data_IF_051958447726
#
_entry.id   IF_051958447726
#
_cell.length_a   1.000
_cell.length_b   1.000
_cell.length_c   1.000
_cell.angle_alpha   90.00
_cell.angle_beta   90.00
_cell.angle_gamma   90.00
#
_symmetry.space_group_name_H-M   'P 1'
#
loop_
_entity.id
_entity.type
_entity.pdbx_description
1 polymer ?
#
# COMPACT_ATOMS: atom_id res chain seq x y z
N UNK A 1 10.87 -9.86 -5.33
CA UNK A 1 10.42 -10.90 -5.13
C UNK A 1 10.55 -12.03 -6.62
N UNK A 2 10.78 -13.41 -6.23
CA UNK A 2 10.77 -14.47 -7.19
C UNK A 2 9.64 -14.68 -8.39
N UNK A 3 10.01 -13.97 -9.10
CA UNK A 3 8.15 -13.84 -10.22
C UNK A 3 7.12 -15.39 -10.08
N UNK A 4 7.91 -16.58 -10.14
CA UNK A 4 7.35 -17.41 -10.33
C UNK A 4 7.00 -18.45 -9.25
N UNK A 5 7.08 -17.25 -8.20
CA UNK A 5 6.47 -17.68 -6.84
C UNK A 5 5.80 -16.49 -6.22
N UNK A 6 5.40 -15.95 -7.73
CA UNK A 6 4.38 -14.14 -6.71
C UNK A 6 3.10 -14.02 -7.40
N UNK A 7 2.08 -13.90 -7.32
CA UNK A 7 0.71 -13.66 -7.62
C UNK A 7 0.80 -12.50 -8.13
N UNK A 8 0.33 -11.93 -9.47
CA UNK A 8 0.43 -10.24 -9.64
C UNK A 8 0.08 -9.01 -8.40
N UNK A 9 -1.26 -9.78 -8.35
CA UNK A 9 -2.05 -8.49 -7.02
C UNK A 9 -1.24 -8.27 -5.91
N UNK A 10 -0.56 -9.66 -5.51
CA UNK A 10 0.04 -9.08 -4.41
C UNK A 10 1.60 -8.67 -4.51
N UNK A 11 2.02 -8.65 -5.17
CA UNK A 11 3.03 -8.05 -5.70
C UNK A 11 2.85 -6.81 -6.33
N UNK A 12 1.93 -6.43 -6.26
CA UNK A 12 1.24 -5.02 -6.74
C UNK A 12 1.36 -4.37 -5.89
N UNK A 13 0.66 -4.78 -3.99
CA UNK A 13 0.96 -4.22 -3.04
C UNK A 13 2.07 -3.29 -2.41
N UNK A 14 2.90 -4.56 -2.59
CA UNK A 14 4.04 -4.50 -2.19
C UNK A 14 5.65 -3.83 -3.46
N UNK A 15 4.95 -3.23 -4.01
CA UNK A 15 5.54 -2.37 -5.01
C UNK A 15 6.29 -1.15 -4.78
N UNK A 16 7.20 -0.55 -4.95
CA UNK A 16 7.70 0.71 -3.93
C UNK A 16 6.57 2.03 -5.02
N UNK A 17 6.21 1.81 -6.54
CA UNK A 17 5.15 2.73 -6.70
C UNK A 17 3.97 2.72 -5.90
N UNK A 18 3.38 1.48 -5.57
CA UNK A 18 2.01 1.43 -4.93
C UNK A 18 2.72 2.27 -3.19
N UNK A 19 3.54 1.70 -2.92
CA UNK A 19 3.79 2.47 -1.47
C UNK A 19 4.05 3.73 -1.99
N UNK A 20 4.92 4.53 -2.71
CA UNK A 20 4.64 5.59 -3.06
C UNK A 20 3.10 7.07 -3.24
N UNK A 21 2.44 6.07 -3.88
CA UNK A 21 0.70 6.50 -4.27
C UNK A 21 0.60 6.79 -3.11
N UNK A 22 0.67 5.61 -1.90
CA UNK A 22 -0.30 5.65 -0.75
C UNK A 22 0.52 6.74 0.18
N UNK A 23 1.83 6.97 0.13
CA UNK A 23 2.61 7.93 1.18
C UNK A 23 1.73 9.23 0.21
N UNK A 24 1.45 9.38 -1.22
CA UNK A 24 1.29 10.58 -1.48
C UNK A 24 -0.39 10.77 -0.77
N UNK A 25 -1.73 9.62 -0.92
CA UNK A 25 -2.72 9.69 -0.30
C UNK A 25 -2.71 10.32 1.21
N UNK A 26 -1.93 9.43 2.38
CA UNK A 26 -1.68 10.29 3.02
C UNK A 26 -1.82 11.45 3.70
N UNK A 27 -0.49 12.01 2.91
CA UNK A 27 0.06 13.31 3.06
C UNK A 27 -1.27 14.32 2.45
N UNK A 28 -1.93 14.02 1.33
CA UNK A 28 -3.22 14.46 0.67
C UNK A 28 -4.29 14.82 1.73
N UNK A 29 -4.67 13.79 1.96
CA UNK A 29 -5.73 13.57 3.05
C UNK A 29 -5.27 14.46 4.54
N UNK A 30 -4.14 14.67 4.75
CA UNK A 30 -3.81 15.14 5.59
C UNK A 30 -3.86 16.83 5.42
N UNK A 31 -3.55 17.42 4.32
CA UNK A 31 -4.03 18.45 4.11
C UNK A 31 -4.96 18.96 3.34
N UNK A 32 -6.22 17.86 3.48
CA UNK A 32 -7.55 17.99 3.66
C UNK A 32 -8.48 18.66 4.64
N UNK A 33 -7.11 17.45 5.86
CA UNK A 33 -7.99 18.00 7.13
C UNK A 33 -7.01 19.40 7.81
N UNK A 34 -6.21 19.88 7.23
CA UNK A 34 -5.94 21.10 7.57
C UNK A 34 -6.38 22.13 6.87
N UNK A 35 -6.89 21.77 5.91
CA UNK A 35 -7.41 22.92 5.10
C UNK A 35 -9.34 23.03 5.66
N UNK A 36 -9.43 22.00 5.76
CA UNK A 36 -11.15 22.13 6.86
C UNK A 36 -10.96 22.89 8.20
N UNK A 37 -9.94 22.70 8.86
CA UNK A 37 -9.06 23.06 10.11
C UNK A 37 -8.92 24.77 9.77
N UNK A 38 -9.05 25.31 8.60
CA UNK A 38 -8.36 26.77 8.12
C UNK A 38 -6.71 26.68 8.64
N UNK A 39 -6.20 25.77 9.08
CA UNK A 39 -4.44 25.88 8.84
C UNK A 39 -4.25 26.06 7.81
N UNK A 40 -4.41 25.65 6.37
CA UNK A 40 -3.86 25.96 4.82
C UNK A 40 -4.89 26.19 4.47
N UNK A 41 -4.83 27.11 2.98
CA UNK A 41 -5.89 27.28 1.98
C UNK A 41 -6.36 26.06 1.32
N UNK A 42 -7.67 26.30 1.46
CA UNK A 42 -8.47 25.16 0.60
C UNK A 42 -8.03 24.56 -1.04
N UNK A 43 -7.50 25.90 -1.34
CA UNK A 43 -7.22 26.25 -2.95
C UNK A 43 -5.99 24.95 -2.81
N UNK A 44 -4.58 25.35 -2.18
CA UNK A 44 -3.75 24.66 -1.87
C UNK A 44 -3.91 23.21 -1.25
N UNK A 45 -5.00 22.67 -0.86
CA UNK A 45 -5.26 21.11 -0.92
C UNK A 45 -5.74 20.82 -1.86
N UNK A 46 -6.39 21.64 -2.53
CA UNK A 46 -7.32 21.34 -4.07
C UNK A 46 -5.99 21.05 -4.39
N UNK A 47 -4.84 22.19 -5.10
CA UNK A 47 -3.72 21.77 -5.90
C UNK A 47 -2.90 20.60 -5.43
N UNK A 48 -2.58 20.32 -4.46
CA UNK A 48 -1.65 19.01 -3.78
C UNK A 48 -2.76 17.77 -4.38
N UNK A 49 -4.00 17.98 -4.18
CA UNK A 49 -4.87 16.32 -4.99
C UNK A 49 -4.71 16.39 -6.67
N UNK A 50 -4.68 17.77 -7.26
CA UNK A 50 -4.57 17.79 -8.41
C UNK A 50 -3.91 16.99 -8.81
N UNK A 51 -2.43 18.16 -8.69
CA UNK A 51 -1.31 17.79 -9.34
C UNK A 51 -0.34 16.26 -8.70
N UNK A 52 -0.84 16.13 -7.81
CA UNK A 52 -0.59 14.92 -6.84
C UNK A 52 -0.41 13.79 -7.21
N UNK A 53 -1.77 13.69 -7.80
CA UNK A 53 -2.96 12.70 -8.24
C UNK A 53 -2.31 12.04 -9.86
N UNK A 54 -1.76 13.22 -10.15
CA UNK A 54 -1.33 12.99 -11.82
C UNK A 54 -0.05 12.69 -12.01
N UNK A 55 0.92 12.80 -10.67
CA UNK A 55 2.21 12.39 -10.98
C UNK A 55 2.66 11.12 -11.11
N UNK A 56 3.69 10.78 -11.43
CA UNK A 56 4.72 9.57 -11.81
C UNK A 56 5.55 9.61 -10.65
N UNK A 57 5.57 8.82 -9.63
CA UNK A 57 6.42 8.99 -8.83
C UNK A 57 7.58 7.63 -9.62
N UNK A 58 8.90 8.59 -9.71
CA UNK A 58 9.47 7.75 -10.44
C UNK A 58 10.87 6.71 -9.25
N UNK A 59 10.66 5.58 -9.06
CA UNK A 59 11.33 4.95 -7.81
C UNK A 59 12.68 5.83 -7.88
N UNK A 60 13.81 5.30 -9.24
CA UNK A 60 15.13 5.67 -8.98
C UNK A 60 15.59 7.32 -9.15
N UNK A 61 14.25 8.15 -9.58
CA UNK A 61 15.02 9.84 -9.25
C UNK A 61 14.65 9.81 -7.53
N UNK A 62 13.78 9.09 -7.15
CA UNK A 62 13.69 9.43 -5.47
C UNK A 62 14.91 8.71 -4.61
N UNK A 63 15.06 7.67 -5.06
CA UNK A 63 16.39 7.10 -4.44
C UNK A 63 17.61 7.65 -4.68
N UNK A 64 17.93 8.71 -5.91
CA UNK A 64 18.82 9.17 -6.29
C UNK A 64 19.20 10.54 -4.87
N UNK A 65 17.44 11.28 -4.88
CA UNK A 65 17.50 12.10 -3.56
C UNK A 65 18.08 11.93 -2.02
N UNK A 66 17.17 10.25 -2.21
CA UNK A 66 17.76 9.93 -0.64
C UNK A 66 19.18 9.82 -0.39
N UNK A 67 19.72 9.35 -1.49
CA UNK A 67 21.32 9.47 -1.36
C UNK A 67 22.13 10.85 -0.79
N UNK A 68 21.24 11.63 -0.98
CA UNK A 68 21.41 13.00 -0.61
C UNK A 68 20.73 13.50 0.76
N UNK A 69 20.00 13.37 0.72
CA UNK A 69 18.99 13.62 1.90
C UNK A 69 18.85 12.87 3.05
N UNK A 70 19.39 11.82 3.28
CA UNK A 70 19.81 10.62 4.00
C UNK A 70 18.45 9.89 4.36
N UNK A 71 17.29 10.57 3.49
CA UNK A 71 15.95 10.43 4.72
C UNK A 71 14.90 9.92 3.34
N UNK A 72 13.84 8.57 3.65
CA UNK A 72 13.57 8.47 2.45
C UNK A 72 11.97 9.23 2.60
N UNK A 73 11.15 9.51 3.13
CA UNK A 73 10.46 10.35 3.53
C UNK A 73 10.34 11.85 2.47
N UNK A 74 11.53 12.59 3.37
CA UNK A 74 11.85 13.78 2.87
C UNK A 74 12.40 13.77 1.45
N UNK A 75 12.80 12.56 0.76
CA UNK A 75 13.26 12.14 -0.73
C UNK A 75 12.46 12.43 -1.44
N UNK A 76 10.69 11.43 -1.19
CA UNK A 76 10.01 11.54 -1.51
C UNK A 76 9.03 13.35 -1.80
N UNK A 77 8.66 13.44 -0.89
CA UNK A 77 8.19 14.95 -0.72
C UNK A 77 9.10 15.84 -1.33
N UNK A 78 10.35 15.72 -1.80
CA UNK A 78 11.21 16.55 -2.43
C UNK A 78 10.81 16.35 -3.87
N UNK A 79 10.60 14.99 -4.51
CA UNK A 79 10.75 14.52 -5.59
C UNK A 79 8.96 14.95 -5.95
N UNK A 80 7.87 14.83 -5.20
CA UNK A 80 6.51 15.13 -4.96
C UNK A 80 6.80 16.72 -5.51
N UNK A 81 7.52 17.75 -4.71
CA UNK A 81 7.21 19.27 -5.09
C UNK A 81 7.55 19.83 -6.00
N UNK A 82 8.07 19.01 -7.16
CA UNK A 82 8.43 18.96 -8.53
C UNK A 82 7.08 19.08 -9.36
N UNK A 83 6.30 18.60 -8.91
CA UNK A 83 4.52 18.15 -9.64
C UNK A 83 3.88 19.15 -8.89
N UNK A 84 4.16 19.37 -7.69
CA UNK A 84 2.95 20.21 -7.07
C UNK A 84 3.15 21.86 -7.18
N UNK A 85 4.80 21.98 -6.85
CA UNK A 85 4.99 23.32 -6.89
C UNK A 85 5.40 24.13 -5.71
N UNK A 86 4.80 25.06 -6.02
CA UNK A 86 4.73 26.45 -4.60
C UNK A 86 4.06 25.77 -3.18
N UNK A 87 2.68 25.16 -3.69
CA UNK A 87 1.76 24.21 -2.59
C UNK A 87 2.27 23.34 -1.94
N UNK A 88 3.73 22.62 -2.37
CA UNK A 88 4.20 21.74 -1.73
C UNK A 88 4.75 22.24 -0.73
N UNK A 89 4.87 23.16 -0.16
CA UNK A 89 5.38 24.06 1.13
C UNK A 89 4.23 23.65 2.45
N UNK A 90 2.77 22.95 2.05
CA UNK A 90 1.85 22.86 2.98
C UNK A 90 1.88 21.19 3.36
N UNK A 91 3.06 20.33 2.73
CA UNK A 91 2.26 19.05 2.49
C UNK A 91 3.73 18.47 4.00
N UNK A 92 3.03 17.47 4.31
CA UNK A 92 3.97 17.36 5.85
C UNK A 92 3.85 17.96 7.04
N UNK A 93 3.37 18.80 6.92
CA UNK A 93 2.81 19.71 9.05
C UNK A 93 2.61 18.95 9.43
N UNK A 94 2.99 19.32 10.06
CA UNK A 94 2.90 18.60 11.73
C UNK A 94 2.57 17.38 11.72
N UNK A 95 3.12 16.33 10.97
CA UNK A 95 3.30 15.19 10.70
C UNK A 95 4.76 14.45 10.83
N UNK A 96 5.15 13.44 11.46
CA UNK A 96 6.46 12.74 11.45
C UNK A 96 6.38 11.60 9.96
N UNK A 97 7.69 10.97 10.08
CA UNK A 97 8.05 10.05 8.86
C UNK A 97 7.14 8.74 9.40
N UNK A 98 7.04 8.50 10.39
CA UNK A 98 6.35 7.04 11.10
C UNK A 98 5.05 7.50 10.79
N UNK A 99 3.88 8.34 10.71
CA UNK A 99 2.81 8.75 10.53
C UNK A 99 2.70 8.28 8.73
N UNK A 100 3.58 8.42 8.19
CA UNK A 100 3.54 8.37 6.61
C UNK A 100 4.00 6.67 6.77
N UNK A 101 4.73 6.11 7.17
CA UNK A 101 5.47 4.62 6.56
C UNK A 101 4.72 4.35 7.56
N UNK A 102 4.00 4.16 8.98
CA UNK A 102 3.01 2.88 9.71
C UNK A 102 1.49 2.98 8.91
N UNK A 103 0.99 3.93 8.74
CA UNK A 103 -0.25 3.82 7.82
C UNK A 103 -0.14 3.44 6.51
N UNK A 104 1.13 3.76 5.85
CA UNK A 104 1.12 3.52 4.48
C UNK A 104 1.12 1.52 4.88
N UNK A 105 1.93 0.92 5.29
CA UNK A 105 2.12 -0.56 6.03
C UNK A 105 0.69 -1.12 6.63
N UNK A 106 -0.25 -0.29 7.39
CA UNK A 106 -1.48 -0.61 7.51
C UNK A 106 -2.30 -0.61 6.61
N UNK A 107 -2.22 0.09 5.27
CA UNK A 107 -2.73 -0.19 4.34
C UNK A 107 -2.52 -1.05 3.68
N UNK A 108 -1.22 -1.28 3.27
CA UNK A 108 -0.90 -2.24 2.59
C UNK A 108 -1.07 -3.85 3.37
N UNK A 109 -0.88 -3.81 4.53
CA UNK A 109 -1.42 -5.22 5.06
C UNK A 109 -2.86 -5.37 4.99
N UNK A 110 -3.60 -4.09 5.26
CA UNK A 110 -4.94 -4.39 4.77
C UNK A 110 -5.87 -4.83 3.63
N UNK A 111 -5.18 -4.65 2.32
CA UNK A 111 -5.38 -4.73 1.19
C UNK A 111 -4.21 -6.34 0.62
N UNK A 112 -3.76 -6.52 1.68
CA UNK A 112 -2.58 -7.88 1.02
C UNK A 112 -3.98 -9.02 2.05
N UNK A 113 -4.88 -8.92 3.27
CA UNK A 113 -5.25 -9.54 3.74
C UNK A 113 -6.76 -9.64 2.98
N UNK A 114 -7.32 -9.06 2.56
CA UNK A 114 -8.66 -9.05 1.54
C UNK A 114 -8.19 -9.95 0.79
N UNK A 115 -7.30 -10.04 0.06
CA UNK A 115 -6.63 -10.70 -0.71
C UNK A 115 -6.76 -12.71 -0.15
N UNK A 116 -5.81 -12.56 0.69
CA UNK A 116 -5.93 -13.63 1.40
C UNK A 116 -7.20 -13.94 1.95
N UNK A 117 -7.73 -13.60 2.51
CA UNK A 117 -9.37 -13.70 3.13
C UNK A 117 -9.64 -14.39 2.04
N UNK A 118 -9.93 -13.76 0.58
CA UNK A 118 -10.49 -14.38 -0.34
C UNK A 118 -10.62 -15.61 -0.92
N UNK A 119 -8.73 -16.15 -0.97
CA UNK A 119 -8.19 -17.35 -1.09
C UNK A 119 -9.21 -18.29 0.27
N UNK A 120 -8.84 -17.63 1.15
CA UNK A 120 -9.26 -18.77 2.35
C UNK A 120 -10.61 -19.63 1.78
N UNK A 121 -11.69 -18.02 1.54
CA UNK A 121 -13.23 -19.06 1.13
C UNK A 121 -13.45 -19.59 0.40
N UNK A 122 -12.59 -19.23 -1.25
CA UNK A 122 -11.90 -20.16 -2.01
C UNK A 122 -12.02 -21.58 -1.65
N UNK A 123 -10.73 -21.85 -1.04
CA UNK A 123 -10.46 -22.76 -0.44
C UNK A 123 -11.51 -23.74 0.47
N UNK A 124 -11.93 -22.99 1.37
CA UNK A 124 -12.81 -23.61 2.46
C UNK A 124 -14.06 -23.90 1.33
N UNK A 125 -14.66 -23.26 0.44
CA UNK A 125 -15.32 -23.83 -0.87
C UNK A 125 -15.25 -25.10 -1.05
N UNK A 126 -14.24 -25.46 -2.11
CA UNK A 126 -13.42 -26.40 -1.84
C UNK A 126 -13.43 -27.10 -1.50
N UNK A 127 -12.77 -27.51 -0.29
CA UNK A 127 -12.56 -28.87 1.07
C UNK A 127 -14.47 -28.99 1.22
N UNK A 128 -14.91 -27.98 1.60
CA UNK A 128 -17.04 -28.60 1.85
C UNK A 128 -17.19 -29.40 0.57
N UNK A 129 -17.00 -28.88 -1.42
CA UNK A 129 -17.37 -29.66 -2.12
C UNK A 129 -16.83 -31.15 -2.22
N UNK A 130 -15.36 -31.38 -2.14
CA UNK A 130 -14.43 -32.65 -1.91
C UNK A 130 -15.31 -33.11 -0.55
N UNK A 131 -15.20 -32.92 0.49
CA UNK A 131 -15.62 -33.61 1.46
C UNK A 131 -17.03 -34.27 1.14
N UNK A 132 -18.07 -33.31 0.89
CA UNK A 132 -19.25 -33.68 0.63
C UNK A 132 -18.85 -35.27 -0.77
N UNK A 133 -18.16 -34.85 -1.52
CA UNK A 133 -18.06 -35.97 -2.76
C UNK A 133 -17.61 -36.73 -2.26
N UNK A 134 -16.47 -37.11 -1.47
CA UNK A 134 -15.92 -38.56 -1.10
C UNK A 134 -16.34 -38.56 0.24
N UNK A 135 -17.47 -38.22 0.78
CA UNK A 135 -17.97 -38.88 2.05
C UNK A 135 -17.83 -40.06 2.54
N UNK A 136 -18.65 -41.16 1.45
CA UNK A 136 -18.56 -42.37 1.38
C UNK A 136 -17.28 -43.31 0.25
N UNK A 137 -16.22 -42.33 0.28
CA UNK A 137 -15.07 -42.85 -0.33
C UNK A 137 -14.47 -43.95 0.52
N UNK A 138 -14.46 -45.27 0.32
CA UNK A 138 -13.83 -45.78 1.27
C UNK A 138 -11.48 -45.71 0.82
N UNK A 139 -11.20 -45.91 1.94
CA UNK A 139 -9.99 -45.65 1.86
C UNK A 139 -9.21 -46.23 3.04
N UNK A 140 -7.83 -46.38 3.27
CA UNK A 140 -7.53 -46.99 4.18
C UNK A 140 -6.70 -46.12 5.30
N UNK A 141 -7.35 -46.29 6.41
CA UNK A 141 -6.83 -45.17 7.51
C UNK A 141 -5.61 -45.58 7.52
N UNK A 142 -4.13 -44.84 8.28
CA UNK A 142 -3.00 -45.28 8.89
C UNK A 142 -2.44 -44.19 9.81
N UNK A 143 -2.33 -44.95 11.27
CA UNK A 143 -1.75 -43.99 11.95
C UNK A 143 -0.27 -44.68 12.95
N UNK A 144 0.58 -44.49 12.83
CA UNK A 144 1.47 -44.54 13.47
C UNK A 144 2.36 -46.06 13.00
N UNK A 145 1.76 -46.52 11.56
CA UNK A 145 1.87 -47.62 10.90
C UNK A 145 0.87 -48.74 11.07
N UNK A 146 0.22 -48.33 11.84
CA UNK A 146 -1.17 -49.44 11.81
C UNK A 146 -2.52 -48.57 11.23
N UNK A 147 -2.74 -49.68 10.15
CA UNK A 147 -3.89 -49.92 9.31
C UNK A 147 -5.58 -49.92 9.60
#
# INVERSE_FOLDING_TARGET
MIPRYSRPEMVAIWSPETRFRIWFEIEAYACDALAELGVIPREAAKTIWEKGSAAKFDVEAIDEIERVTKHDVIAFLTHLAEFVGPDARFIHQGMTSSDVLDTCFAVQLTRASDILLTDIDGLLAALKRRAFEHKNTVTIGRSHGIH
#
